data_IF_118740106235
#
_entry.id   IF_118740106235
#
_cell.length_a   1.000
_cell.length_b   1.000
_cell.length_c   1.000
_cell.angle_alpha   90.00
_cell.angle_beta   90.00
_cell.angle_gamma   90.00
#
_symmetry.space_group_name_H-M   'P 1'
#
loop_
_entity.id
_entity.type
_entity.pdbx_description
1 polymer ?
#
# COMPACT_ATOMS: atom_id res chain seq x y z
N UNK A 1 8.16 4.41 -12.22
CA UNK A 1 7.36 3.41 -10.69
C UNK A 1 8.11 3.08 -9.80
N UNK A 2 7.25 3.56 -8.40
CA UNK A 2 7.84 3.02 -7.04
C UNK A 2 7.40 2.11 -6.75
N UNK A 3 7.43 0.75 -6.55
CA UNK A 3 7.17 -0.67 -5.89
C UNK A 3 7.18 -0.88 -4.82
N UNK A 4 6.31 -0.80 -3.81
CA UNK A 4 5.85 -1.03 -2.52
C UNK A 4 5.44 -2.38 -1.88
N UNK A 5 5.70 -3.15 -1.19
CA UNK A 5 5.66 -4.55 -1.28
C UNK A 5 4.59 -4.71 0.19
N UNK A 6 4.19 -5.71 0.30
CA UNK A 6 2.86 -6.18 1.20
C UNK A 6 3.90 -6.89 2.43
N UNK A 7 3.60 -6.59 3.64
CA UNK A 7 3.71 -7.23 4.60
C UNK A 7 4.52 -8.25 4.97
N UNK A 8 4.16 -9.41 4.29
CA UNK A 8 4.43 -10.90 4.18
C UNK A 8 5.55 -10.95 3.16
N UNK A 9 5.95 -9.98 2.47
CA UNK A 9 6.88 -10.46 1.67
C UNK A 9 8.19 -11.45 1.83
N UNK A 10 8.54 -12.38 1.26
CA UNK A 10 9.80 -13.04 1.48
C UNK A 10 10.98 -12.79 0.78
N UNK A 11 10.19 -12.88 -1.14
CA UNK A 11 11.38 -12.73 -1.79
C UNK A 11 10.82 -11.75 -2.72
N UNK A 12 12.30 -11.13 -3.60
CA UNK A 12 12.26 -10.27 -4.47
C UNK A 12 12.18 -10.64 -5.73
N UNK A 13 11.96 -12.24 -5.80
CA UNK A 13 12.55 -12.24 -7.32
C UNK A 13 10.79 -12.05 -8.06
N UNK A 14 9.55 -12.09 -7.52
CA UNK A 14 8.40 -11.59 -8.76
C UNK A 14 8.43 -10.28 -8.56
N UNK A 15 8.81 -9.38 -7.39
CA UNK A 15 8.98 -7.37 -8.09
C UNK A 15 10.41 -7.26 -9.09
N UNK A 16 11.04 -8.02 -8.81
CA UNK A 16 11.89 -7.74 -10.13
C UNK A 16 11.75 -8.30 -11.61
N UNK A 17 10.79 -9.66 -11.47
CA UNK A 17 10.20 -9.57 -13.43
C UNK A 17 9.81 -8.36 -13.10
N UNK A 18 8.77 -7.73 -12.34
CA UNK A 18 7.68 -6.56 -12.60
C UNK A 18 8.87 -5.08 -12.88
N UNK A 19 9.75 -4.97 -12.56
CA UNK A 19 10.45 -4.26 -12.44
C UNK A 19 11.38 -4.15 -14.11
N UNK A 20 11.79 -5.19 -14.42
CA UNK A 20 11.27 -5.59 -15.79
C UNK A 20 11.05 -5.59 -17.35
N UNK A 21 9.35 -5.45 -16.30
CA UNK A 21 8.66 -5.90 -17.54
C UNK A 21 8.24 -3.61 -17.70
N UNK A 22 8.19 -3.54 -16.47
CA UNK A 22 7.94 -1.97 -16.11
C UNK A 22 9.56 -1.40 -17.10
N UNK A 23 10.54 -1.58 -17.29
CA UNK A 23 11.53 -1.36 -18.12
C UNK A 23 11.18 -1.28 -19.21
N UNK A 24 10.40 -2.42 -19.83
CA UNK A 24 10.20 -2.96 -21.35
C UNK A 24 9.26 -1.89 -21.95
N UNK A 25 8.26 -1.44 -20.97
CA UNK A 25 7.32 -0.20 -21.04
C UNK A 25 7.70 0.88 -20.95
N UNK A 26 9.32 1.47 -21.16
CA UNK A 26 9.91 2.70 -21.00
C UNK A 26 9.94 3.28 -19.36
N UNK A 27 9.32 2.89 -18.83
CA UNK A 27 9.40 3.29 -16.86
C UNK A 27 10.99 2.56 -16.49
N UNK A 28 11.29 3.63 -15.44
CA UNK A 28 12.51 2.76 -13.92
C UNK A 28 11.35 2.35 -13.33
N UNK A 29 11.75 1.11 -13.10
CA UNK A 29 10.81 0.47 -11.82
C UNK A 29 12.39 0.58 -10.83
N UNK A 30 11.42 0.76 -9.52
CA UNK A 30 12.20 0.84 -8.31
C UNK A 30 11.44 0.05 -6.96
N UNK A 31 12.33 -0.70 -6.34
CA UNK A 31 11.33 -1.24 -5.10
C UNK A 31 11.77 -1.12 -4.12
N UNK A 32 11.24 -0.06 -3.31
CA UNK A 32 11.33 0.51 -1.85
C UNK A 32 11.36 -0.97 -0.74
N UNK A 33 12.55 -0.91 0.04
CA UNK A 33 12.03 -2.04 0.80
C UNK A 33 11.54 -1.43 2.35
N UNK A 34 10.65 -1.99 2.74
CA UNK A 34 9.71 -1.78 3.96
C UNK A 34 10.77 -1.79 5.29
N UNK A 35 10.62 -1.56 6.26
CA UNK A 35 11.29 -1.63 7.81
C UNK A 35 11.54 -2.95 7.64
N UNK A 36 11.82 -3.59 7.98
CA UNK A 36 12.26 -4.77 8.82
C UNK A 36 12.22 -6.22 7.74
N UNK A 37 12.52 -5.64 6.35
CA UNK A 37 12.39 -6.67 5.36
C UNK A 37 13.59 -6.53 4.32
N UNK A 38 13.83 -7.58 3.56
CA UNK A 38 15.17 -7.68 3.17
C UNK A 38 16.43 -7.37 3.55
N UNK A 39 17.15 -6.14 2.71
CA UNK A 39 18.32 -5.68 3.40
C UNK A 39 18.12 -5.16 4.90
N UNK A 40 16.63 -4.83 5.70
CA UNK A 40 16.58 -3.54 6.42
C UNK A 40 15.80 -4.80 7.72
N UNK A 41 16.38 -6.14 7.39
CA UNK A 41 16.19 -7.14 8.49
C UNK A 41 17.49 -6.95 9.68
N UNK A 42 16.81 -6.99 11.06
CA UNK A 42 17.26 -7.11 12.19
C UNK A 42 18.22 -8.99 11.79
N UNK A 43 19.26 -9.34 12.27
CA UNK A 43 20.33 -10.34 12.09
C UNK A 43 19.43 -11.48 13.02
N UNK A 44 18.80 -10.75 14.46
CA UNK A 44 18.10 -11.27 15.30
C UNK A 44 16.96 -12.20 15.25
N UNK A 45 16.28 -11.64 14.22
CA UNK A 45 14.70 -12.33 13.60
C UNK A 45 14.56 -12.69 12.44
N UNK A 46 13.92 -13.90 12.89
CA UNK A 46 13.02 -14.28 11.13
C UNK A 46 12.19 -13.89 10.15
N UNK A 47 11.72 -12.91 10.82
CA UNK A 47 10.21 -12.15 10.13
C UNK A 47 10.43 -11.02 10.37
N UNK A 48 9.55 -10.65 9.16
CA UNK A 48 8.76 -9.15 8.89
C UNK A 48 7.64 -8.59 9.91
N UNK A 49 7.33 -10.06 11.17
CA UNK A 49 6.30 -9.56 11.79
C UNK A 49 6.42 -8.46 12.91
N UNK A 50 8.08 -7.77 13.01
CA UNK A 50 7.96 -7.14 13.91
C UNK A 50 7.56 -5.81 13.23
N UNK A 51 7.51 -5.88 11.91
CA UNK A 51 6.83 -4.07 11.25
C UNK A 51 5.24 -3.72 12.24
N UNK A 52 4.47 -5.12 12.53
CA UNK A 52 2.74 -4.86 13.53
C UNK A 52 2.88 -5.66 14.17
N UNK A 53 2.91 -5.40 15.59
CA UNK A 53 3.36 -6.08 16.67
C UNK A 53 1.93 -5.27 17.58
N UNK A 54 1.38 -6.26 18.76
CA UNK A 54 0.84 -5.66 19.78
C UNK A 54 1.07 -4.45 20.77
N UNK A 55 2.69 -3.96 20.73
CA UNK A 55 3.01 -3.32 20.83
C UNK A 55 2.76 -2.04 20.13
N UNK A 56 1.37 -1.04 20.36
CA UNK A 56 1.00 -0.44 19.17
C UNK A 56 1.83 1.11 18.68
N UNK A 57 2.65 1.54 19.97
CA UNK A 57 3.87 2.40 20.03
C UNK A 57 4.65 2.41 18.98
N UNK A 58 5.23 0.97 18.77
CA UNK A 58 6.19 0.26 18.26
C UNK A 58 5.50 0.22 16.77
N UNK A 59 4.55 -0.24 16.56
CA UNK A 59 3.79 -0.56 15.26
C UNK A 59 3.53 1.12 14.66
N UNK A 60 2.32 1.79 15.42
CA UNK A 60 2.75 3.32 14.80
C UNK A 60 4.18 3.56 14.78
N UNK A 61 5.61 3.76 15.08
CA UNK A 61 6.50 4.09 14.43
C UNK A 61 7.44 3.59 13.42
N UNK A 62 6.45 2.07 13.37
CA UNK A 62 7.27 1.86 12.10
C UNK A 62 6.26 2.11 10.64
N UNK A 63 5.11 2.09 10.95
CA UNK A 63 4.19 2.61 10.11
C UNK A 63 4.24 4.52 9.80
N UNK A 64 4.98 4.91 10.92
CA UNK A 64 5.23 6.30 10.36
C UNK A 64 7.26 6.18 9.46
N UNK A 65 7.57 5.21 9.74
CA UNK A 65 8.60 5.30 9.55
C UNK A 65 8.85 5.16 7.86
N UNK A 66 7.36 3.72 7.68
CA UNK A 66 7.26 3.87 5.76
C UNK A 66 6.85 4.34 5.18
N UNK A 67 6.46 5.58 5.88
CA UNK A 67 5.85 6.70 4.94
C UNK A 67 6.52 7.83 5.11
N UNK A 68 7.51 7.91 6.22
CA UNK A 68 8.70 9.05 5.81
C UNK A 68 9.40 8.17 5.09
N UNK A 69 10.17 7.26 4.53
CA UNK A 69 11.24 6.57 3.68
C UNK A 69 11.18 7.01 1.96
N UNK A 70 9.31 6.43 2.29
CA UNK A 70 8.70 6.89 1.00
C UNK A 70 9.09 8.23 0.38
N UNK A 71 8.30 9.09 1.25
CA UNK A 71 8.54 10.82 1.29
C UNK A 71 9.87 11.10 0.85
N UNK A 72 10.47 10.49 1.66
CA UNK A 72 11.97 11.27 1.41
C UNK A 72 12.69 10.66 -0.08
N UNK A 73 12.04 9.15 -0.35
CA UNK A 73 12.08 9.02 -1.81
C UNK A 73 12.06 9.55 -3.35
N UNK A 74 10.40 9.59 -2.67
CA UNK A 74 10.13 10.39 -3.80
C UNK A 74 9.88 11.68 -3.96
N UNK A 75 10.24 12.59 -2.53
CA UNK A 75 10.51 14.05 -2.78
C UNK A 75 12.51 13.71 -3.48
N UNK A 76 13.34 13.37 -3.60
CA UNK A 76 14.81 12.49 -4.43
C UNK A 76 14.46 12.32 -5.75
N UNK A 77 13.45 11.63 -6.07
CA UNK A 77 13.14 11.05 -7.50
C UNK A 77 12.39 12.81 -8.24
N UNK A 78 11.96 13.37 -7.49
CA UNK A 78 11.32 15.00 -7.98
C UNK A 78 12.77 15.93 -7.66
N UNK A 79 13.36 15.91 -7.15
CA UNK A 79 14.85 16.67 -7.35
C UNK A 79 15.78 16.36 -8.28
N UNK A 80 15.95 15.30 -8.39
CA UNK A 80 16.58 14.94 -9.53
C UNK A 80 16.06 14.78 -11.23
N UNK A 81 14.66 15.30 -11.48
CA UNK A 81 14.05 15.80 -12.36
C UNK A 81 12.97 14.57 -13.00
N UNK A 82 12.71 13.59 -12.43
CA UNK A 82 11.81 12.64 -13.09
C UNK A 82 10.09 13.40 -12.91
N UNK A 83 9.96 13.29 -14.40
CA UNK A 83 8.60 14.06 -14.78
C UNK A 83 7.68 13.69 -14.31
N UNK A 84 7.39 11.74 -14.48
CA UNK A 84 6.24 11.49 -13.43
C UNK A 84 6.30 10.41 -12.86
N UNK A 85 6.32 10.52 -11.04
CA UNK A 85 6.45 9.02 -10.62
C UNK A 85 5.32 8.62 -10.21
N UNK A 86 5.03 7.30 -10.41
CA UNK A 86 3.87 6.50 -9.84
C UNK A 86 4.24 5.95 -8.86
N UNK A 87 3.25 5.44 -8.48
CA UNK A 87 3.04 4.30 -6.91
C UNK A 87 2.60 3.26 -7.30
N UNK A 88 3.04 2.40 -6.85
CA UNK A 88 2.39 0.60 -7.07
C UNK A 88 2.59 -0.29 -5.33
N UNK A 89 1.33 -0.73 -5.12
CA UNK A 89 1.56 -0.95 -3.48
C UNK A 89 0.41 -2.23 -3.39
N UNK A 90 1.07 -3.22 -2.50
CA UNK A 90 0.32 -4.22 -2.59
C UNK A 90 -0.07 -4.09 -0.76
N UNK A 91 -1.36 -4.23 -0.16
CA UNK A 91 -1.59 -4.43 1.07
C UNK A 91 -1.09 -3.52 2.05
N UNK A 92 0.29 -3.50 3.11
CA UNK A 92 0.61 -2.94 3.75
C UNK A 92 1.61 -1.88 2.85
N UNK A 93 2.09 -2.51 1.43
CA UNK A 93 2.67 -1.25 0.66
C UNK A 93 1.80 -0.45 0.24
N UNK A 94 0.38 -0.76 -0.20
CA UNK A 94 -0.72 0.09 -1.00
C UNK A 94 -1.12 1.35 0.70
N UNK A 95 -0.87 0.66 1.47
CA UNK A 95 -1.06 1.42 2.49
C UNK A 95 -0.28 2.31 2.82
N UNK A 96 0.97 1.64 2.71
CA UNK A 96 1.96 3.10 2.61
C UNK A 96 2.03 4.51 2.00
N UNK A 97 1.85 3.90 0.73
CA UNK A 97 1.45 5.09 -0.66
C UNK A 97 0.05 5.91 0.00
N UNK A 98 -0.66 4.73 0.25
CA UNK A 98 -2.09 6.03 0.11
C UNK A 98 -2.00 6.76 1.33
N UNK A 99 -1.01 6.64 3.03
CA UNK A 99 -0.83 7.59 3.97
C UNK A 99 -0.21 9.07 3.60
N UNK A 100 0.56 8.63 2.28
CA UNK A 100 1.67 9.83 1.86
C UNK A 100 1.11 10.62 1.24
N UNK A 101 0.05 9.77 -0.06
CA UNK A 101 -0.94 10.68 -0.54
C UNK A 101 -2.05 11.56 0.46
N UNK A 102 -2.53 11.17 1.53
CA UNK A 102 -2.82 12.10 2.42
C UNK A 102 -2.43 13.72 2.64
N UNK A 103 -1.14 13.58 2.75
CA UNK A 103 -0.46 15.09 2.93
C UNK A 103 0.37 15.22 1.73
N UNK A 104 0.82 14.73 1.16
CA UNK A 104 1.90 15.09 -0.22
C UNK A 104 1.62 14.80 -1.61
N UNK A 105 1.71 15.52 -2.75
CA UNK A 105 1.35 15.32 -4.14
C UNK A 105 2.33 14.88 -4.82
N UNK A 106 3.86 14.43 -4.10
CA UNK A 106 4.49 13.71 -5.59
C UNK A 106 4.27 13.12 -6.25
N UNK A 107 3.46 12.09 -5.70
CA UNK A 107 2.99 11.03 -6.83
C UNK A 107 2.10 11.27 -7.49
N UNK A 108 1.85 11.03 -8.72
CA UNK A 108 1.09 11.24 -9.88
C UNK A 108 -0.19 10.44 -10.56
N UNK A 109 0.16 8.99 -10.17
CA UNK A 109 -0.71 7.93 -10.39
C UNK A 109 -0.54 7.04 -8.75
N UNK A 110 -1.45 6.18 -8.59
CA UNK A 110 -1.72 5.50 -7.72
C UNK A 110 -2.57 4.16 -8.52
N UNK A 111 -1.35 3.13 -8.04
CA UNK A 111 -1.99 1.50 -8.18
C UNK A 111 -2.31 0.83 -6.66
N UNK A 112 -3.02 0.26 -6.21
CA UNK A 112 -3.58 0.19 -4.92
C UNK A 112 -4.04 -1.02 -4.98
N UNK A 113 -3.17 -2.03 -4.88
CA UNK A 113 -3.72 -3.68 -4.68
C UNK A 113 -4.15 -4.15 -3.24
N UNK A 114 -5.35 -4.50 -3.26
CA UNK A 114 -5.71 -5.06 -1.94
C UNK A 114 -5.43 -3.93 -0.44
N UNK A 115 -5.63 -2.94 -0.54
CA UNK A 115 -4.91 -1.56 0.06
C UNK A 115 -5.77 -1.50 1.73
N UNK A 116 -5.00 -1.78 2.84
CA UNK A 116 -5.31 -1.38 4.30
C UNK A 116 -5.65 -0.40 4.70
N UNK A 117 -6.27 0.30 3.93
CA UNK A 117 -7.58 1.74 4.39
C UNK A 117 -7.60 2.13 5.76
N UNK A 118 -8.20 1.14 6.20
CA UNK A 118 -8.71 1.21 7.52
C UNK A 118 -7.96 0.41 8.76
N UNK A 119 -7.06 0.97 9.39
CA UNK A 119 -6.39 0.06 10.22
C UNK A 119 -6.68 -0.17 11.25
N UNK A 120 -7.64 0.33 11.73
CA UNK A 120 -8.17 0.04 12.81
C UNK A 120 -9.19 -1.44 12.51
N UNK A 121 -9.95 -1.22 11.57
CA UNK A 121 -10.73 -2.60 10.77
C UNK A 121 -9.82 -3.53 11.14
N UNK A 122 -8.86 -3.55 10.51
CA UNK A 122 -7.81 -4.45 10.54
C UNK A 122 -7.49 -5.22 11.50
N UNK A 123 -7.06 -4.53 12.81
CA UNK A 123 -6.79 -4.78 14.04
C UNK A 123 -8.23 -5.45 14.78
N UNK A 124 -8.92 -5.03 15.01
CA UNK A 124 -10.07 -5.42 15.38
C UNK A 124 -10.90 -6.11 15.21
N UNK A 125 -11.17 -6.17 13.60
CA UNK A 125 -12.45 -6.63 13.48
C UNK A 125 -11.98 -8.00 11.60
N UNK A 126 -10.54 -7.54 11.27
CA UNK A 126 -10.35 -8.55 10.34
C UNK A 126 -9.52 -9.99 10.84
N UNK A 127 -9.16 -10.92 10.17
CA UNK A 127 -8.06 -12.13 10.30
C UNK A 127 -6.75 -11.67 11.12
N UNK A 128 -6.21 -10.95 9.89
CA UNK A 128 -4.97 -10.48 10.19
C UNK A 128 -4.86 -9.78 11.28
N UNK A 129 -5.44 -9.20 12.36
CA UNK A 129 -5.43 -8.92 13.44
C UNK A 129 -5.61 -9.47 15.17
N UNK A 130 -5.95 -10.92 14.80
CA UNK A 130 -5.96 -11.77 15.80
C UNK A 130 -5.44 -11.60 16.75
N UNK A 131 -4.13 -12.18 16.54
CA UNK A 131 -3.04 -12.18 17.61
C UNK A 131 -3.23 -11.13 18.19
N UNK A 132 -3.27 -9.67 17.47
CA UNK A 132 -2.76 -8.23 18.56
C UNK A 132 -4.09 -8.10 19.07
N UNK A 133 -5.06 -8.31 18.57
CA UNK A 133 -6.21 -8.27 19.46
C UNK A 133 -6.08 -9.26 20.48
N UNK A 134 -5.95 -10.27 20.49
CA UNK A 134 -6.25 -11.00 21.78
C UNK A 134 -5.17 -10.77 22.69
N UNK A 135 -4.08 -10.20 22.38
CA UNK A 135 -2.62 -9.57 23.56
C UNK A 135 -3.61 -7.89 24.14
N UNK A 136 -3.66 -7.41 23.31
CA UNK A 136 -4.25 -5.99 23.47
C UNK A 136 -6.17 -6.18 24.78
N UNK A 137 -6.58 -6.80 23.86
CA UNK A 137 -7.63 -7.67 25.19
C UNK A 137 -7.23 -7.84 26.83
N UNK A 138 -6.07 -8.88 26.51
CA UNK A 138 -5.85 -9.69 27.72
C UNK A 138 -4.75 -8.19 28.55
N UNK A 139 -4.71 -7.21 27.57
CA UNK A 139 -4.19 -6.24 28.59
C UNK A 139 -5.07 -5.12 29.41
N UNK A 140 -6.97 -5.26 28.82
CA UNK A 140 -7.88 -4.65 28.86
C UNK A 140 -7.89 -3.64 28.39
N UNK A 141 -7.08 -3.19 26.96
CA UNK A 141 -6.81 -2.34 25.92
C UNK A 141 -8.59 -2.88 25.12
N UNK A 142 -8.89 -1.97 25.13
CA UNK A 142 -10.47 -1.81 24.49
C UNK A 142 -10.09 -0.89 22.61
N UNK A 143 -11.28 -1.63 21.84
CA UNK A 143 -10.88 -0.23 20.75
C UNK A 143 -11.47 0.43 20.72
N UNK A 144 -12.29 1.34 21.36
CA UNK A 144 -12.51 2.66 21.86
C UNK A 144 -11.39 3.38 22.24
N UNK A 145 -9.96 2.59 23.59
CA UNK A 145 -8.96 3.42 23.86
C UNK A 145 -7.76 3.27 22.38
N UNK A 146 -8.00 2.23 21.44
CA UNK A 146 -6.94 2.68 20.71
C UNK A 146 -7.47 3.43 19.58
N UNK A 147 -9.03 3.78 19.28
CA UNK A 147 -9.14 4.71 17.71
C UNK A 147 -8.91 5.67 17.90
N UNK A 148 -8.52 6.77 19.03
CA UNK A 148 -7.95 8.09 18.91
C UNK A 148 -6.40 7.72 17.66
N UNK A 149 -5.79 7.11 18.06
CA UNK A 149 -4.47 6.87 18.01
C UNK A 149 -4.88 6.44 16.79
N UNK A 150 -5.10 4.97 15.93
CA UNK A 150 -5.31 4.21 14.56
C UNK A 150 -5.81 5.06 13.79
N UNK A 151 -6.67 6.01 14.12
CA UNK A 151 -7.19 6.82 13.01
C UNK A 151 -6.41 7.27 12.39
N UNK A 152 -5.35 7.64 12.72
CA UNK A 152 -3.92 8.39 11.82
C UNK A 152 -3.28 7.84 11.38
N UNK A 153 -3.36 7.05 11.24
CA UNK A 153 -3.13 5.35 10.05
C UNK A 153 -3.68 4.76 9.41
N UNK A 154 -5.23 5.86 9.27
CA UNK A 154 -6.47 4.93 8.67
C UNK A 154 -6.57 6.52 7.00
N UNK A 155 -6.08 5.91 6.38
CA UNK A 155 -6.40 6.41 4.70
C UNK A 155 -7.71 6.63 4.19
N UNK A 156 -8.55 5.95 4.74
CA UNK A 156 -9.97 6.06 4.78
C UNK A 156 -10.45 7.36 5.52
N UNK A 157 -9.78 7.83 6.26
CA UNK A 157 -10.13 9.28 6.93
C UNK A 157 -10.14 10.13 6.32
N UNK A 158 -9.02 10.68 5.54
CA UNK A 158 -8.53 11.31 4.39
C UNK A 158 -9.23 11.38 3.27
N UNK A 159 -8.24 11.99 2.54
CA UNK A 159 -8.53 12.66 0.99
C UNK A 159 -6.87 12.21 0.30
N UNK A 160 -6.73 11.86 -0.86
CA UNK A 160 -5.43 11.41 -1.23
C UNK A 160 -5.40 13.17 -1.85
N UNK A 161 -4.46 13.88 -2.30
CA UNK A 161 -3.91 14.93 -3.16
C UNK A 161 -3.71 14.57 -4.70
N UNK A 162 -4.59 13.88 -4.65
CA UNK A 162 -4.45 13.35 -6.15
C UNK A 162 -6.03 13.40 -6.47
N UNK A 163 -6.26 13.07 -7.84
CA UNK A 163 -7.91 12.95 -8.36
C UNK A 163 -7.79 11.84 -8.74
N UNK A 164 -9.15 11.23 -8.60
CA UNK A 164 -9.73 9.90 -8.32
C UNK A 164 -9.30 9.07 -9.73
N UNK A 165 -9.25 10.20 -10.93
CA UNK A 165 -8.71 9.34 -12.74
C UNK A 165 -7.06 8.81 -12.24
N UNK A 166 -6.35 9.07 -11.12
CA UNK A 166 -5.58 8.77 -11.08
C UNK A 166 -5.32 7.78 -10.15
N UNK A 167 -5.77 7.60 -9.97
CA UNK A 167 -6.18 6.30 -8.73
C UNK A 167 -6.65 4.95 -9.26
N UNK A 168 -5.89 3.65 -9.58
CA UNK A 168 -6.55 2.45 -9.81
C UNK A 168 -6.54 1.50 -8.14
N UNK A 169 -7.35 1.13 -7.35
CA UNK A 169 -7.95 0.13 -6.80
C UNK A 169 -8.07 -1.11 -7.67
N UNK A 170 -7.59 -2.34 -6.94
CA UNK A 170 -7.93 -3.90 -7.45
C UNK A 170 -7.99 -4.58 -5.89
N UNK A 171 -8.97 -5.08 -5.86
CA UNK A 171 -9.36 -5.72 -4.79
C UNK A 171 -10.11 -7.01 -5.18
N UNK A 172 -9.98 -7.64 -3.73
CA UNK A 172 -10.39 -9.65 -4.00
C UNK A 172 -11.63 -9.22 -3.18
N UNK A 173 -12.84 -9.77 -4.16
CA UNK A 173 -14.36 -10.48 -3.54
C UNK A 173 -14.70 -11.22 -2.23
N UNK A 174 -13.39 -11.74 -1.68
CA UNK A 174 -13.08 -12.73 -1.05
C UNK A 174 -12.42 -12.44 0.29
N UNK A 175 -11.92 -11.18 -0.22
CA UNK A 175 -10.97 -10.42 1.09
C UNK A 175 -11.61 -10.04 2.56
N UNK A 176 -11.32 -10.95 3.52
CA UNK A 176 -11.37 -10.65 4.70
C UNK A 176 -10.65 -9.34 5.48
N UNK A 177 -9.36 -9.03 4.70
CA UNK A 177 -8.56 -8.09 5.29
C UNK A 177 -8.93 -6.73 4.79
N UNK A 178 -9.35 -6.62 3.41
CA UNK A 178 -9.11 -5.46 2.88
C UNK A 178 -11.06 -5.31 1.56
N UNK A 179 -11.71 -5.36 2.62
CA UNK A 179 -13.31 -6.11 2.35
C UNK A 179 -13.68 -5.12 1.37
N UNK A 180 -14.51 -5.89 0.13
CA UNK A 180 -15.33 -5.07 -0.66
C UNK A 180 -16.28 -3.84 -0.20
N UNK A 181 -16.58 -3.59 0.85
CA UNK A 181 -17.22 -2.61 0.97
C UNK A 181 -16.45 -1.87 1.96
N UNK A 182 -15.08 -1.77 2.01
CA UNK A 182 -14.69 -0.32 2.74
C UNK A 182 -13.84 -0.20 1.62
N UNK A 183 -13.38 -0.72 0.12
CA UNK A 183 -12.75 -0.36 -0.71
C UNK A 183 -14.22 0.59 -1.68
N UNK A 184 -15.32 -0.11 -1.59
CA UNK A 184 -16.76 0.81 -2.14
C UNK A 184 -16.61 2.32 -1.36
N UNK A 185 -16.69 2.24 -0.16
CA UNK A 185 -16.53 3.58 0.49
C UNK A 185 -15.41 4.62 0.03
N UNK A 186 -14.49 3.95 0.02
CA UNK A 186 -13.22 4.79 -0.42
C UNK A 186 -13.40 5.00 -2.26
N UNK A 187 -14.12 4.47 -2.48
CA UNK A 187 -14.19 4.68 -4.23
C UNK A 187 -15.08 6.13 -4.10
N UNK A 188 -16.31 6.24 -3.42
CA UNK A 188 -16.94 7.49 -3.51
C UNK A 188 -16.65 8.47 -2.66
N UNK A 189 -15.55 7.95 -1.89
CA UNK A 189 -15.17 9.45 -1.06
C UNK A 189 -13.91 10.10 -1.80
N UNK A 190 -13.13 9.24 -2.64
CA UNK A 190 -11.93 9.69 -2.62
C UNK A 190 -12.23 10.31 -4.42
N UNK A 191 -13.60 9.48 -5.28
CA UNK A 191 -14.11 9.92 -6.45
C UNK A 191 -13.79 8.93 -7.24
N UNK A 192 -12.78 7.73 -6.73
CA UNK A 192 -11.93 7.04 -7.80
C UNK A 192 -12.62 6.48 -8.82
N UNK A 193 -12.08 6.69 -10.28
CA UNK A 193 -12.93 5.76 -11.25
C UNK A 193 -12.64 4.35 -11.12
N UNK A 194 -11.57 4.04 -11.41
CA UNK A 194 -10.64 2.36 -11.66
C UNK A 194 -11.25 2.21 -10.27
N UNK A 195 -11.87 0.78 -10.14
CA UNK A 195 -11.81 -0.46 -8.84
C UNK A 195 -12.56 -0.88 -9.55
N UNK A 196 -11.64 -2.19 -9.43
CA UNK A 196 -12.27 -3.30 -10.09
C UNK A 196 -11.73 -4.57 -8.91
N UNK A 197 -12.92 -5.57 -8.82
CA UNK A 197 -12.57 -6.79 -8.38
C UNK A 197 -12.76 -7.78 -9.17
N UNK A 198 -11.79 -8.99 -8.51
CA UNK A 198 -11.83 -10.25 -8.77
C UNK A 198 -11.79 -11.19 -7.42
N UNK A 199 -12.47 -12.43 -8.07
CA UNK A 199 -13.16 -13.62 -6.89
C UNK A 199 -11.93 -14.32 -6.52
N UNK A 200 -11.11 -13.53 -5.59
CA UNK A 200 -9.79 -14.20 -4.74
C UNK A 200 -10.02 -13.37 -3.45
N UNK A 201 -9.27 -13.60 -2.58
CA UNK A 201 -9.24 -13.38 -1.27
C UNK A 201 -7.70 -12.46 -1.38
N UNK A 202 -7.25 -11.98 0.09
CA UNK A 202 -6.21 -11.41 0.00
C UNK A 202 -4.39 -11.59 -0.21
N UNK A 203 -4.57 -12.69 -0.30
CA UNK A 203 -3.18 -13.13 -0.83
C UNK A 203 -3.17 -13.85 -2.10
N UNK A 204 -3.91 -13.15 -3.13
CA UNK A 204 -3.47 -13.75 -4.26
C UNK A 204 -2.48 -12.69 -4.96
N UNK A 205 -1.36 -13.93 -5.78
CA UNK A 205 -0.52 -13.09 -6.25
C UNK A 205 -0.89 -12.58 -7.76
N UNK A 206 -2.00 -13.08 -8.59
CA UNK A 206 -2.50 -13.01 -9.57
C UNK A 206 -2.83 -11.30 -9.83
N UNK A 207 -3.14 -10.45 -8.67
CA UNK A 207 -3.76 -9.18 -8.65
C UNK A 207 -2.70 -8.63 -8.67
N UNK A 208 -1.38 -8.69 -8.84
CA UNK A 208 -0.20 -8.15 -9.06
C UNK A 208 0.09 -7.82 -11.14
N UNK A 209 -0.09 -8.82 -11.50
CA UNK A 209 -0.23 -8.91 -12.87
C UNK A 209 -1.32 -8.49 -13.54
N UNK A 210 -2.94 -8.68 -13.16
CA UNK A 210 -4.06 -7.81 -13.89
C UNK A 210 -4.02 -6.24 -13.39
N UNK A 211 -3.12 -6.20 -11.88
CA UNK A 211 -3.34 -5.00 -11.58
C UNK A 211 -2.31 -3.47 -13.02
N UNK A 212 -1.24 -4.18 -13.06
CA UNK A 212 -0.39 -3.53 -14.18
C UNK A 212 -0.99 -3.41 -15.95
N UNK A 213 -1.30 -4.44 -15.79
CA UNK A 213 -2.27 -4.47 -17.15
C UNK A 213 -3.82 -3.57 -17.16
N UNK A 214 -4.45 -3.41 -16.24
CA UNK A 214 -5.58 -2.73 -15.74
C UNK A 214 -4.60 -1.22 -16.02
N UNK A 215 -4.06 -1.05 -15.30
CA UNK A 215 -3.18 0.11 -15.46
C UNK A 215 -2.83 0.97 -16.79
N UNK A 216 -2.17 0.13 -17.36
CA UNK A 216 -1.90 0.26 -19.04
C UNK A 216 -3.20 0.68 -19.96
N UNK A 217 -4.16 -0.13 -19.81
CA UNK A 217 -5.49 -0.21 -20.16
C UNK A 217 -6.25 1.62 -20.04
N UNK A 218 -5.84 1.66 -18.75
CA UNK A 218 -6.86 2.67 -18.01
C UNK A 218 -6.51 3.85 -18.19
N UNK A 219 -4.71 3.99 -18.65
CA UNK A 219 -3.99 5.04 -18.65
C UNK A 219 -2.94 5.12 -19.60
N UNK A 220 -3.49 4.49 -21.08
CA UNK A 220 -2.76 3.96 -22.14
C UNK A 220 -2.20 5.59 -22.62
N UNK A 221 -2.99 6.53 -23.00
CA UNK A 221 -2.30 8.12 -23.07
C UNK A 221 -1.46 8.75 -22.25
N UNK A 222 -1.29 8.11 -21.17
CA UNK A 222 -0.39 8.73 -20.35
C UNK A 222 1.20 7.80 -20.24
N UNK A 223 1.05 6.42 -20.53
CA UNK A 223 2.23 5.32 -20.34
C UNK A 223 2.78 6.10 -22.23
N UNK A 224 1.86 5.63 -23.08
CA UNK A 224 3.08 6.30 -24.50
C UNK A 224 3.68 7.80 -24.49
N UNK A 225 4.77 7.34 -23.64
CA UNK A 225 5.81 8.37 -23.61
C UNK A 225 6.37 8.15 -25.03
N UNK A 226 5.87 9.88 -25.93
CA UNK A 226 6.34 10.01 -27.09
C UNK A 226 7.86 9.54 -27.19
N UNK A 227 8.40 8.68 -27.83
CA UNK A 227 9.49 8.28 -28.43
C UNK A 227 10.09 9.55 -29.95
N UNK A 228 9.75 11.06 -29.27
CA UNK A 228 10.35 12.09 -29.67
C UNK A 228 11.70 12.28 -29.15
#
# INVERSE_FOLDING_TARGET
>A
MIIVHGLLSLSLKGYKKWIHWLNEQGWNGVLMHLPYHFQRKSPSLLFSARCVQPNLVHTMETLRQSVMDLYTFTRGLRRVGSPLIAGWGISYGAWTISQLCSFDDTLHKLILVEPLLHVHYVIWQSPAGKEIRKKLTRLGITPSETYPHLRLACPSLSKPKLDGQDILIVGGLYDKISPPWILKEIKEKWKVDHLFFFPVGHLNNTLTSKSFKLALECWKDDFSLSHD
#
